data_IF_402984846921
#
_entry.id   IF_402984846921
#
_cell.length_a   1.000
_cell.length_b   1.000
_cell.length_c   1.000
_cell.angle_alpha   90.00
_cell.angle_beta   90.00
_cell.angle_gamma   90.00
#
_symmetry.space_group_name_H-M   'P 1'
#
loop_
_entity.id
_entity.type
_entity.pdbx_description
1 polymer ?
#
# COMPACT_ATOMS: atom_id res chain seq x y z
N UNK A 1 -3.54 26.97 -5.47
CA UNK A 1 -2.87 26.33 -4.73
C UNK A 1 -3.68 25.24 -4.29
N UNK A 2 -3.73 23.74 -4.73
CA UNK A 2 -4.48 22.53 -4.37
C UNK A 2 -3.22 22.10 -3.36
N UNK A 3 -4.09 22.35 -2.37
CA UNK A 3 -3.13 21.52 -0.74
C UNK A 3 -3.08 19.88 -1.21
N UNK A 4 -2.51 18.94 -1.30
CA UNK A 4 -2.26 17.32 -1.41
C UNK A 4 -1.56 16.67 0.14
N UNK A 5 -2.60 15.48 0.27
CA UNK A 5 -2.42 15.52 1.47
C UNK A 5 -2.05 13.79 1.21
N UNK A 6 -0.83 13.76 1.89
CA UNK A 6 -0.40 12.42 1.92
C UNK A 6 -0.62 11.77 3.78
N UNK A 7 -1.39 10.21 3.73
CA UNK A 7 -1.83 9.68 4.66
C UNK A 7 -1.35 8.24 4.91
N UNK A 8 -0.71 8.03 5.88
CA UNK A 8 0.13 6.65 6.43
C UNK A 8 -0.59 6.19 7.59
N UNK A 9 -1.03 4.93 7.15
CA UNK A 9 -1.84 3.91 7.79
C UNK A 9 -0.83 2.71 8.02
N UNK A 10 -1.53 1.64 9.56
CA UNK A 10 -0.72 0.86 9.52
C UNK A 10 -1.88 -0.58 10.13
N UNK A 11 -1.82 -0.91 9.52
CA UNK A 11 -2.77 -2.15 9.73
C UNK A 11 -1.91 -4.10 10.28
N UNK A 12 -2.52 -4.64 10.95
CA UNK A 12 -2.30 -5.95 11.69
C UNK A 12 -3.16 -6.85 12.02
N UNK A 13 -3.10 -8.02 11.31
CA UNK A 13 -4.20 -8.83 11.86
C UNK A 13 -3.89 -10.25 12.14
N UNK A 14 -3.47 -9.98 13.69
CA UNK A 14 -3.57 -11.29 14.26
C UNK A 14 -3.93 -12.70 14.40
N UNK A 15 -5.10 -12.49 14.01
CA UNK A 15 -6.87 -13.62 14.08
C UNK A 15 -6.87 -13.89 12.74
N UNK A 16 -7.66 -15.00 12.43
CA UNK A 16 -8.44 -15.54 11.27
C UNK A 16 -9.31 -14.49 10.51
N UNK A 17 -9.92 -13.55 11.79
CA UNK A 17 -11.19 -13.31 11.32
C UNK A 17 -11.14 -11.49 10.29
N UNK A 18 -12.11 -11.33 9.96
CA UNK A 18 -12.08 -10.05 9.11
C UNK A 18 -12.35 -8.90 9.42
N UNK A 19 -12.30 -8.82 10.70
CA UNK A 19 -12.58 -7.54 11.78
C UNK A 19 -11.59 -6.36 11.48
N UNK A 20 -10.59 -6.69 11.16
CA UNK A 20 -9.33 -6.17 10.87
C UNK A 20 -9.49 -5.52 9.29
N UNK A 21 -10.04 -6.25 8.38
CA UNK A 21 -9.87 -5.55 6.62
C UNK A 21 -11.21 -4.93 6.78
N UNK A 22 -12.26 -5.22 7.60
CA UNK A 22 -13.52 -4.53 7.93
C UNK A 22 -13.37 -3.04 8.21
N UNK A 23 -12.34 -2.87 9.01
CA UNK A 23 -11.95 -1.86 9.98
C UNK A 23 -11.31 -0.78 9.25
N UNK A 24 -10.24 -1.47 8.32
CA UNK A 24 -9.79 -1.05 7.70
C UNK A 24 -10.33 -0.10 6.52
N UNK A 25 -11.54 -0.63 5.72
CA UNK A 25 -12.36 -0.82 4.75
C UNK A 25 -13.20 0.76 4.84
N UNK A 26 -14.04 0.86 6.34
CA UNK A 26 -14.27 1.75 7.05
C UNK A 26 -13.65 3.13 7.07
N UNK A 27 -12.20 3.16 7.38
CA UNK A 27 -11.74 4.23 7.42
C UNK A 27 -11.36 4.64 6.13
N UNK A 28 -11.03 3.56 4.96
CA UNK A 28 -10.18 3.94 4.15
C UNK A 28 -11.89 4.50 3.05
N UNK A 29 -12.53 4.38 3.06
CA UNK A 29 -13.84 4.81 2.45
C UNK A 29 -14.31 6.07 3.33
N UNK A 30 -14.19 6.22 4.36
CA UNK A 30 -14.44 7.59 4.72
C UNK A 30 -13.50 8.32 4.52
N UNK A 31 -12.22 8.40 3.71
CA UNK A 31 -11.14 8.83 3.46
C UNK A 31 -10.89 9.43 2.09
N UNK A 32 -11.53 8.66 1.23
CA UNK A 32 -11.51 8.49 -0.18
C UNK A 32 -12.30 9.44 -0.47
N UNK A 33 -12.96 10.13 -0.02
CA UNK A 33 -13.23 11.23 -0.89
C UNK A 33 -12.73 13.00 -0.22
N UNK A 34 -11.83 12.74 -0.06
CA UNK A 34 -10.06 13.72 0.13
C UNK A 34 -9.21 13.49 -1.00
N UNK A 35 -9.12 14.42 -1.57
CA UNK A 35 -7.99 14.99 -1.71
C UNK A 35 -6.36 14.05 -1.69
N UNK A 36 -6.16 13.12 -1.90
CA UNK A 36 -4.73 12.76 -1.04
C UNK A 36 -4.55 11.25 -1.32
N UNK A 37 -3.14 11.09 -1.38
CA UNK A 37 -2.51 10.02 -1.50
C UNK A 37 -2.31 8.96 -0.01
N UNK A 38 -3.23 7.68 -0.22
CA UNK A 38 -2.99 6.94 1.45
C UNK A 38 -1.66 5.87 0.62
N UNK A 39 -0.71 5.40 1.72
CA UNK A 39 -0.11 4.46 1.92
C UNK A 39 -0.67 3.71 3.28
N UNK A 40 -0.56 2.53 2.76
CA UNK A 40 -0.89 1.94 3.61
C UNK A 40 0.45 0.26 3.98
N UNK A 41 0.92 0.46 5.18
CA UNK A 41 1.71 -1.11 5.60
C UNK A 41 1.01 -1.54 6.51
N UNK A 42 1.18 -2.94 6.11
CA UNK A 42 0.24 -4.21 6.41
C UNK A 42 1.06 -5.23 6.86
N UNK A 43 0.49 -6.13 7.87
CA UNK A 43 0.17 -7.33 7.77
C UNK A 43 -0.72 -8.48 8.24
N UNK A 44 -1.08 -8.79 7.44
CA UNK A 44 -2.58 -9.83 6.92
C UNK A 44 -2.61 -10.63 7.85
N UNK A 45 -1.12 -11.28 7.40
CA UNK A 45 -0.52 -12.45 7.89
C UNK A 45 -1.51 -14.04 6.71
N UNK A 46 -1.48 -13.21 5.46
CA UNK A 46 -2.52 -13.83 4.53
C UNK A 46 -1.13 -13.92 2.71
N UNK A 47 -0.39 -15.45 3.35
CA UNK A 47 0.86 -15.70 2.26
C UNK A 47 0.49 -15.78 0.99
N UNK A 48 -0.93 -15.83 0.72
CA UNK A 48 -1.46 -17.29 -0.82
C UNK A 48 -1.97 -16.04 -1.64
N UNK A 49 -1.31 -14.32 -1.08
CA UNK A 49 -2.04 -13.61 -2.32
C UNK A 49 -0.95 -13.24 -3.20
N UNK A 50 -1.31 -13.50 -4.65
CA UNK A 50 -0.80 -12.98 -5.75
C UNK A 50 -0.72 -11.87 -6.43
N UNK A 51 -0.49 -10.78 -5.45
CA UNK A 51 -0.48 -9.09 -5.51
C UNK A 51 -0.33 -8.46 -6.68
N UNK A 52 0.18 -9.35 -8.13
CA UNK A 52 1.06 -8.60 -9.13
C UNK A 52 -0.19 -8.95 -10.09
N UNK A 53 -1.21 -10.45 -10.08
CA UNK A 53 -2.18 -10.68 -10.44
C UNK A 53 -3.66 -10.19 -10.04
N UNK A 54 -3.41 -9.86 -8.60
CA UNK A 54 -4.82 -9.59 -7.65
C UNK A 54 -5.18 -10.76 -7.45
N UNK A 55 -4.76 -12.16 -7.65
CA UNK A 55 -5.45 -13.26 -7.49
C UNK A 55 -4.88 -14.53 -6.68
N UNK A 56 -5.98 -14.99 -6.22
CA UNK A 56 -5.75 -15.88 -4.41
C UNK A 56 -5.39 -17.18 -5.03
N UNK A 57 -4.20 -17.96 -4.74
CA UNK A 57 -4.02 -18.97 -4.83
C UNK A 57 -4.92 -20.45 -4.52
N UNK A 58 -5.46 -21.10 -5.82
CA UNK A 58 -6.45 -21.74 -5.57
C UNK A 58 -6.17 -23.07 -4.12
N UNK A 59 -4.97 -23.10 -3.60
CA UNK A 59 -4.50 -23.76 -2.29
C UNK A 59 -4.08 -22.82 -0.96
N UNK A 60 -5.02 -21.74 -1.44
CA UNK A 60 -4.68 -20.91 -0.59
C UNK A 60 -5.24 -21.08 1.18
N UNK A 61 -4.39 -21.00 2.36
CA UNK A 61 -5.04 -21.61 3.93
C UNK A 61 -6.38 -21.35 4.02
N UNK A 62 -6.58 -20.01 3.78
CA UNK A 62 -7.33 -18.71 3.98
C UNK A 62 -8.13 -17.93 2.73
N UNK A 63 -8.66 -19.14 2.05
CA UNK A 63 -9.29 -18.37 0.75
C UNK A 63 -10.13 -17.18 0.81
N UNK A 64 -10.67 -16.77 1.91
CA UNK A 64 -12.25 -16.32 1.66
C UNK A 64 -11.58 -14.83 2.30
N UNK A 65 -10.67 -15.02 3.24
CA UNK A 65 -10.13 -13.98 3.86
C UNK A 65 -8.91 -13.19 2.88
N UNK A 66 -8.37 -14.08 1.99
CA UNK A 66 -7.18 -13.44 0.98
C UNK A 66 -7.97 -12.88 -0.01
N UNK A 67 -9.37 -13.47 -0.48
CA UNK A 67 -10.10 -12.74 -1.42
C UNK A 67 -10.82 -11.38 -0.72
N UNK A 68 -11.14 -11.80 0.15
CA UNK A 68 -11.66 -10.35 1.08
C UNK A 68 -10.44 -8.73 1.10
N UNK A 69 -9.66 -9.26 1.14
CA UNK A 69 -8.09 -8.56 0.94
C UNK A 69 -8.29 -7.90 -0.50
N UNK A 70 -7.82 -8.75 -1.40
CA UNK A 70 -7.96 -8.22 -3.06
C UNK A 70 -9.19 -7.98 -3.39
N UNK A 71 -10.34 -7.79 -2.67
CA UNK A 71 -12.17 -7.12 -3.12
C UNK A 71 -11.97 -5.71 -2.79
N UNK A 72 -11.18 -5.83 -1.53
CA UNK A 72 -10.85 -4.45 -0.64
C UNK A 72 -10.16 -3.72 -1.37
N UNK A 73 -8.75 -3.97 -1.91
CA UNK A 73 -7.63 -2.92 -2.32
C UNK A 73 -8.84 -2.82 -3.54
N UNK A 74 -9.49 -3.37 -4.39
CA UNK A 74 -10.16 -3.31 -5.60
C UNK A 74 -10.79 -2.18 -5.84
N UNK A 75 -11.60 -2.27 -4.54
CA UNK A 75 -12.84 -1.25 -4.55
C UNK A 75 -12.06 0.47 -3.85
N UNK A 76 -10.86 0.25 -3.17
CA UNK A 76 -10.38 1.45 -3.24
C UNK A 76 -8.81 2.09 -4.50
N UNK A 77 -8.74 1.64 -5.22
CA UNK A 77 -8.13 1.47 -5.88
C UNK A 77 -6.24 1.24 -5.91
N UNK A 78 -6.67 0.39 -4.61
CA UNK A 78 -5.17 -0.11 -4.03
C UNK A 78 -4.26 -0.85 -4.88
N UNK A 79 -2.71 -0.59 -4.72
CA UNK A 79 -1.93 -1.24 -5.84
C UNK A 79 -0.71 -1.41 -4.63
N UNK A 80 -0.06 -2.45 -4.67
CA UNK A 80 1.15 -3.19 -4.10
C UNK A 80 2.46 -2.46 -4.44
N UNK A 81 3.08 -1.59 -3.50
CA UNK A 81 4.04 -0.70 -3.87
C UNK A 81 5.44 -1.94 -3.65
N UNK A 82 5.28 -3.06 -2.87
CA UNK A 82 6.36 -3.99 -2.15
C UNK A 82 6.17 -5.21 -3.15
N UNK A 83 7.24 -5.76 -4.10
CA UNK A 83 6.72 -7.08 -4.64
C UNK A 83 7.52 -8.02 -3.67
N UNK A 84 8.04 -8.52 -2.59
CA UNK A 84 7.95 -9.21 -1.79
C UNK A 84 7.57 -9.09 -0.13
N UNK A 85 6.53 -10.06 0.08
CA UNK A 85 6.27 -9.94 1.61
C UNK A 85 7.75 -10.24 2.25
N UNK A 86 7.19 -9.79 3.25
CA UNK A 86 8.84 -9.68 4.17
C UNK A 86 8.75 -11.11 5.23
N UNK A 87 8.96 -12.38 4.46
CA UNK A 87 9.42 -13.39 4.77
C UNK A 87 10.37 -13.89 5.97
N UNK A 88 9.81 -14.01 7.17
CA UNK A 88 10.88 -14.19 8.62
C UNK A 88 11.73 -15.25 8.30
N UNK A 89 11.84 -16.15 7.29
CA UNK A 89 12.73 -17.28 6.87
C UNK A 89 13.92 -16.43 6.70
N UNK A 90 14.31 -15.11 5.91
CA UNK A 90 15.38 -14.90 5.62
C UNK A 90 16.37 -14.41 6.94
N UNK A 91 17.46 -14.86 7.16
CA UNK A 91 18.70 -14.98 7.51
C UNK A 91 18.42 -13.88 8.24
N UNK A 92 18.73 -13.78 9.63
CA UNK A 92 19.09 -12.14 10.46
C UNK A 92 20.08 -11.16 9.93
N UNK A 93 20.96 -12.01 9.31
CA UNK A 93 21.82 -10.96 8.60
C UNK A 93 21.55 -10.53 7.44
N UNK A 94 20.42 -11.13 6.73
CA UNK A 94 20.03 -10.07 5.66
C UNK A 94 19.21 -9.54 5.77
N UNK A 95 17.68 -9.09 7.42
CA UNK A 95 16.87 -8.10 7.31
C UNK A 95 17.69 -6.66 6.96
N UNK A 96 18.74 -6.58 7.69
CA UNK A 96 19.16 -5.41 7.55
C UNK A 96 19.52 -4.74 5.99
N UNK A 97 19.66 -5.75 4.99
CA UNK A 97 19.50 -5.59 3.87
C UNK A 97 18.38 -5.11 3.09
N UNK A 98 17.36 -5.89 3.55
CA UNK A 98 15.74 -5.86 2.85
C UNK A 98 15.60 -4.64 3.72
N UNK A 99 15.53 -4.37 5.06
CA UNK A 99 14.86 -3.53 5.62
C UNK A 99 15.73 -1.79 4.92
N UNK A 100 16.94 -2.33 4.44
CA UNK A 100 17.70 -0.75 3.39
C UNK A 100 16.95 -0.68 2.26
N UNK A 101 16.29 -1.83 1.80
CA UNK A 101 15.73 -1.99 0.31
C UNK A 101 14.79 -1.51 0.23
N UNK A 102 13.59 -1.40 0.96
CA UNK A 102 12.64 -1.13 1.44
C UNK A 102 12.35 0.18 1.75
N UNK A 103 13.02 0.49 2.46
CA UNK A 103 13.43 2.47 3.53
C UNK A 103 13.65 3.17 1.78
N UNK A 104 14.62 1.98 0.75
CA UNK A 104 14.73 3.05 -0.01
C UNK A 104 13.83 2.85 -1.43
N UNK A 105 13.56 2.13 -1.60
CA UNK A 105 12.26 1.61 -2.23
C UNK A 105 10.75 2.95 -1.80
N UNK A 106 10.56 3.16 -1.00
CA UNK A 106 9.86 3.92 -0.09
C UNK A 106 10.08 5.19 -0.18
N UNK A 107 11.41 5.61 -0.12
CA UNK A 107 12.16 7.35 -0.10
C UNK A 107 11.82 7.67 -1.33
N UNK A 108 12.19 6.38 -2.66
CA UNK A 108 12.34 6.92 -4.18
C UNK A 108 10.77 7.38 -4.43
N UNK A 109 9.79 6.39 -4.11
CA UNK A 109 8.45 6.71 -4.17
C UNK A 109 7.86 8.17 -3.59
N UNK A 110 8.61 8.29 -2.29
CA UNK A 110 8.03 9.52 -1.75
C UNK A 110 8.49 11.21 -2.30
N UNK A 111 9.88 10.48 -2.98
CA UNK A 111 10.71 11.94 -3.97
C UNK A 111 9.83 12.13 -4.89
N UNK A 112 9.99 10.81 -6.20
CA UNK A 112 9.45 10.91 -6.78
C UNK A 112 7.55 11.54 -7.20
N UNK A 113 6.95 11.18 -6.20
CA UNK A 113 5.87 11.84 -5.61
C UNK A 113 5.55 13.23 -5.40
N UNK A 114 6.85 13.89 -4.72
CA UNK A 114 7.44 15.51 -4.49
C UNK A 114 7.90 16.14 -5.23
N UNK A 115 8.61 15.30 -6.78
CA UNK A 115 8.78 15.81 -7.63
C UNK A 115 7.84 16.43 -8.63
N UNK A 116 6.96 15.25 -8.73
CA UNK A 116 5.58 15.45 -10.11
C UNK A 116 4.78 16.53 -9.18
N UNK A 117 4.50 16.88 -7.76
CA UNK A 117 3.72 17.79 -7.53
C UNK A 117 4.53 19.17 -7.63
N UNK A 118 5.83 19.49 -7.66
CA UNK A 118 6.55 20.72 -7.84
C UNK A 118 6.28 20.98 -8.99
N UNK A 119 6.99 19.62 -10.01
CA UNK A 119 6.92 20.39 -11.62
C UNK A 119 5.63 20.60 -12.12
N UNK A 120 4.18 20.28 -11.45
CA UNK A 120 3.42 20.55 -12.43
C UNK A 120 3.28 22.25 -11.96
N UNK A 121 3.64 22.50 -10.32
CA UNK A 121 3.71 24.14 -10.25
C UNK A 121 4.32 25.19 -11.43
N UNK A 122 5.20 24.32 -11.95
CA UNK A 122 6.52 25.59 -12.84
C UNK A 122 5.83 25.69 -13.87
N UNK A 123 5.13 24.68 -14.80
CA UNK A 123 4.84 24.72 -16.10
C UNK A 123 2.92 25.76 -15.94
N UNK A 124 2.50 25.82 -15.17
CA UNK A 124 1.53 27.13 -15.19
C UNK A 124 2.17 28.13 -15.13
N UNK A 125 3.25 28.42 -14.33
CA UNK A 125 3.66 30.05 -14.26
C UNK A 125 4.44 30.45 -15.41
N UNK A 126 4.39 30.04 -16.40
CA UNK A 126 5.20 30.31 -17.63
C UNK A 126 4.46 30.51 -19.14
N UNK A 127 3.08 30.35 -18.76
CA UNK A 127 2.14 30.35 -19.99
C UNK A 127 1.63 30.99 -20.10
N UNK A 128 1.12 32.51 -19.71
CA UNK A 128 0.45 34.09 -20.05
C UNK A 128 1.60 34.55 -20.17
N UNK A 129 1.65 35.36 -21.08
CA UNK A 129 2.14 36.18 -21.94
C UNK A 129 1.33 36.50 -23.45
#
# INVERSE_FOLDING_TARGET
MVTKYLRVCSAYRPDSDFKCIDELDRIISLTDKLNSTTLIGDDFNLGDINWKNKFVDSNASHPEECNKVVTFADAHSLNQIVDEPTDYLIPLSNIKKIRSLIQKKSRNFYWDYMNNIICDETEHKHGTT
#
